data_IF_051435317087
#
_entry.id   IF_051435317087
#
_cell.length_a   1.000
_cell.length_b   1.000
_cell.length_c   1.000
_cell.angle_alpha   90.00
_cell.angle_beta   90.00
_cell.angle_gamma   90.00
#
_symmetry.space_group_name_H-M   'P 1'
#
loop_
_entity.id
_entity.type
_entity.pdbx_description
1 polymer ?
#
# COMPACT_ATOMS: atom_id res chain seq x y z
N UNK A 1 -29.49 -18.89 9.08
CA UNK A 1 -28.54 -18.97 7.76
C UNK A 1 -26.68 -19.17 7.61
N UNK A 2 -26.48 -19.72 8.96
CA UNK A 2 -24.89 -20.26 8.68
C UNK A 2 -24.92 -21.12 9.28
N UNK A 3 -26.01 -22.47 9.05
CA UNK A 3 -25.66 -23.31 9.82
C UNK A 3 -24.80 -24.76 9.12
N UNK A 4 -24.36 -24.50 8.15
CA UNK A 4 -23.44 -25.38 7.75
C UNK A 4 -21.97 -24.85 8.22
N UNK A 5 -22.15 -23.64 8.25
CA UNK A 5 -20.59 -22.99 9.60
C UNK A 5 -20.24 -24.34 10.99
N UNK A 6 -21.38 -23.79 11.45
CA UNK A 6 -21.62 -24.74 12.83
C UNK A 6 -21.20 -26.44 12.23
N UNK A 7 -21.89 -26.94 11.27
CA UNK A 7 -21.66 -28.44 10.96
C UNK A 7 -20.12 -28.65 10.72
N UNK A 8 -19.64 -27.63 9.74
CA UNK A 8 -18.27 -27.87 9.21
C UNK A 8 -17.04 -27.86 10.73
N UNK A 9 -17.25 -26.37 11.36
CA UNK A 9 -16.78 -26.28 12.65
C UNK A 9 -16.67 -28.01 13.76
N UNK A 10 -17.40 -28.36 13.67
CA UNK A 10 -17.67 -29.43 14.41
C UNK A 10 -17.44 -30.61 13.75
N UNK A 11 -16.90 -31.06 12.67
CA UNK A 11 -16.19 -31.73 11.95
C UNK A 11 -15.01 -31.37 11.98
N UNK A 12 -14.24 -30.57 12.00
CA UNK A 12 -13.03 -30.07 11.60
C UNK A 12 -12.49 -29.62 12.23
N UNK A 13 -13.08 -28.86 12.98
CA UNK A 13 -12.29 -28.06 14.26
C UNK A 13 -12.93 -27.69 15.77
N UNK A 14 -12.46 -28.49 16.74
CA UNK A 14 -13.15 -28.37 18.12
C UNK A 14 -13.04 -27.07 19.09
N UNK A 15 -11.93 -26.38 18.86
CA UNK A 15 -11.72 -24.76 18.93
C UNK A 15 -11.97 -24.08 18.11
N UNK A 16 -12.98 -23.35 17.73
CA UNK A 16 -13.15 -22.62 16.57
C UNK A 16 -12.70 -20.99 17.00
N UNK A 17 -11.71 -20.80 16.65
CA UNK A 17 -10.76 -19.20 16.51
C UNK A 17 -12.20 -18.34 15.40
N UNK A 18 -12.47 -17.30 15.69
CA UNK A 18 -13.13 -16.78 14.67
C UNK A 18 -12.16 -15.46 13.97
N UNK A 19 -11.90 -15.22 13.31
CA UNK A 19 -11.66 -13.53 13.24
C UNK A 19 -12.59 -12.57 11.96
N UNK A 20 -12.75 -11.26 12.42
CA UNK A 20 -13.37 -10.44 12.08
C UNK A 20 -12.12 -9.07 10.97
N UNK A 21 -11.68 -9.62 9.94
CA UNK A 21 -10.87 -8.72 9.51
C UNK A 21 -11.19 -7.28 8.95
N UNK A 22 -10.18 -6.06 9.35
CA UNK A 22 -10.58 -5.23 8.79
C UNK A 22 -9.22 -4.34 8.32
N UNK A 23 -9.74 -3.35 7.18
CA UNK A 23 -8.74 -3.34 6.50
C UNK A 23 -8.11 -1.58 6.25
N UNK A 24 -6.81 -1.62 6.32
CA UNK A 24 -6.64 0.34 6.01
C UNK A 24 -6.22 -0.18 4.65
N UNK A 25 -6.69 1.51 4.05
CA UNK A 25 -6.62 1.65 2.80
C UNK A 25 -6.03 3.33 2.80
N UNK A 26 -5.24 3.99 1.93
CA UNK A 26 -4.43 5.03 1.93
C UNK A 26 -3.42 5.05 3.06
N UNK A 27 -2.89 4.01 3.59
CA UNK A 27 -1.90 4.14 4.78
C UNK A 27 -0.81 5.01 4.74
N UNK A 28 -0.18 5.40 3.81
CA UNK A 28 1.17 6.18 2.97
C UNK A 28 0.25 7.39 3.48
N UNK A 29 -0.64 7.49 2.90
CA UNK A 29 -0.80 8.94 2.52
C UNK A 29 -1.57 9.80 3.97
N UNK A 30 -1.92 8.81 4.92
CA UNK A 30 -2.07 9.24 6.11
C UNK A 30 -1.32 9.76 7.13
N UNK A 31 -0.36 8.60 7.08
CA UNK A 31 1.44 8.70 7.34
C UNK A 31 1.95 9.93 7.23
N UNK A 32 1.80 10.51 5.82
CA UNK A 32 2.29 11.65 5.12
C UNK A 32 1.68 12.64 5.35
N UNK A 33 0.28 12.84 5.71
CA UNK A 33 -0.54 13.69 6.28
C UNK A 33 -0.37 14.07 7.95
N UNK A 34 0.05 13.30 8.72
CA UNK A 34 0.27 13.33 10.23
C UNK A 34 1.52 13.90 10.17
N UNK A 35 2.81 13.13 9.24
CA UNK A 35 3.85 13.92 9.06
C UNK A 35 4.12 15.27 8.97
N UNK A 36 3.21 15.84 7.91
CA UNK A 36 3.23 17.20 7.36
C UNK A 36 1.86 18.31 7.86
N UNK A 37 1.66 17.27 8.89
CA UNK A 37 0.47 18.41 10.47
C UNK A 37 1.71 18.25 11.83
N UNK A 38 1.94 17.47 11.43
CA UNK A 38 3.02 17.36 12.92
C UNK A 38 4.77 18.62 12.32
N UNK A 39 5.23 18.70 11.31
CA UNK A 39 6.95 19.12 11.43
C UNK A 39 6.43 20.31 9.86
N UNK A 40 5.24 20.67 9.26
CA UNK A 40 5.05 21.57 8.43
C UNK A 40 3.92 22.50 9.04
N UNK A 41 3.76 23.78 7.95
CA UNK A 41 2.34 24.82 8.42
C UNK A 41 1.49 24.21 7.22
N UNK A 42 0.51 23.26 7.73
CA UNK A 42 -0.87 23.07 7.48
C UNK A 42 -2.22 23.82 7.47
N UNK A 43 -2.61 24.79 6.40
CA UNK A 43 -3.74 25.68 6.71
C UNK A 43 -4.99 24.53 6.00
N UNK A 44 -5.60 24.85 6.51
CA UNK A 44 -7.40 24.11 5.89
C UNK A 44 -8.16 25.24 5.11
N UNK A 45 -8.35 25.02 3.97
CA UNK A 45 -9.04 25.63 2.52
C UNK A 45 -10.18 25.52 2.77
N UNK A 46 -11.23 26.46 3.04
CA UNK A 46 -12.72 26.09 3.49
C UNK A 46 -13.71 26.90 2.01
N UNK A 47 -14.52 25.88 1.83
CA UNK A 47 -15.70 26.31 1.05
C UNK A 47 -16.73 27.37 1.53
N UNK A 48 -17.70 27.82 0.88
CA UNK A 48 -18.66 28.89 1.48
C UNK A 48 -19.68 28.45 3.26
N UNK A 49 -19.72 27.27 2.54
CA UNK A 49 -20.05 26.29 3.83
C UNK A 49 -19.29 26.31 4.72
N UNK A 50 -18.21 26.31 5.14
CA UNK A 50 -17.02 26.04 6.08
C UNK A 50 -16.35 24.95 5.80
N UNK A 51 -17.03 23.69 5.07
CA UNK A 51 -16.57 22.58 4.70
C UNK A 51 -14.95 22.76 4.15
N UNK A 52 -13.68 21.39 4.99
CA UNK A 52 -12.92 21.67 4.33
C UNK A 52 -12.83 21.07 3.09
N UNK A 53 -12.33 21.88 1.71
CA UNK A 53 -11.93 20.96 0.34
C UNK A 53 -11.00 20.88 0.10
N UNK A 54 -9.66 21.44 0.48
CA UNK A 54 -8.11 21.35 0.03
C UNK A 54 -7.46 21.42 1.55
N UNK A 55 -6.19 21.79 0.91
CA UNK A 55 -4.82 21.96 2.33
C UNK A 55 -3.95 22.61 1.47
N UNK A 56 -3.48 24.24 2.60
CA UNK A 56 -2.10 24.50 1.62
C UNK A 56 -1.17 24.07 3.02
N UNK A 57 0.04 23.49 2.59
CA UNK A 57 1.25 22.40 3.08
C UNK A 57 2.83 23.45 2.73
N UNK A 58 3.18 24.58 3.86
CA UNK A 58 3.91 25.34 3.82
C UNK A 58 5.64 24.36 4.38
N UNK A 59 6.87 24.27 3.46
CA UNK A 59 7.61 23.66 5.03
C UNK A 59 7.94 22.00 4.28
N UNK A 60 9.12 21.80 4.92
CA UNK A 60 10.00 20.39 4.22
C UNK A 60 9.13 19.29 5.77
N UNK A 61 9.00 18.17 5.03
CA UNK A 61 8.04 17.23 6.37
C UNK A 61 8.69 15.71 5.66
N UNK A 62 9.71 15.04 6.66
CA UNK A 62 9.45 13.87 6.44
C UNK A 62 8.51 12.69 5.81
N UNK A 63 8.93 11.85 4.94
CA UNK A 63 7.70 11.10 4.17
C UNK A 63 7.91 10.06 4.41
N UNK A 64 7.18 8.81 4.34
CA UNK A 64 7.03 7.94 4.00
C UNK A 64 8.05 6.93 2.94
N UNK A 65 8.75 5.71 3.64
CA UNK A 65 9.31 5.29 2.61
C UNK A 65 10.93 6.23 2.27
N UNK A 66 11.03 6.70 2.82
CA UNK A 66 12.90 6.89 3.12
C UNK A 66 13.54 6.73 4.00
N UNK A 67 13.16 5.57 4.94
CA UNK A 67 13.79 4.89 5.81
C UNK A 67 14.42 6.43 7.07
N UNK A 68 13.16 7.19 7.57
CA UNK A 68 13.71 8.04 7.93
C UNK A 68 12.40 8.18 9.40
N UNK A 69 13.02 7.58 10.41
CA UNK A 69 12.12 7.09 11.70
C UNK A 69 11.44 8.35 12.29
N UNK A 70 11.27 9.52 11.89
CA UNK A 70 10.52 10.51 12.05
C UNK A 70 9.05 10.10 11.49
N UNK A 71 8.98 9.44 10.38
CA UNK A 71 7.95 9.19 9.36
C UNK A 71 7.22 7.99 9.62
N UNK A 72 8.41 7.03 9.28
CA UNK A 72 8.25 5.64 10.24
C UNK A 72 7.59 4.96 11.75
N UNK A 73 8.47 6.33 12.44
CA UNK A 73 7.00 5.72 13.94
C UNK A 73 5.94 6.53 13.90
N UNK A 74 5.75 7.20 13.19
CA UNK A 74 4.40 7.73 12.94
C UNK A 74 3.54 6.45 12.43
N UNK A 75 4.17 5.84 11.23
CA UNK A 75 3.67 4.53 10.29
C UNK A 75 3.12 3.44 11.71
N UNK A 76 4.50 3.11 12.43
CA UNK A 76 4.46 2.02 13.66
C UNK A 76 3.23 2.19 14.51
N UNK A 77 2.71 3.66 14.80
CA UNK A 77 2.14 4.26 15.86
C UNK A 77 0.71 3.99 15.36
N UNK A 78 0.80 4.65 13.87
CA UNK A 78 -0.56 4.39 13.39
C UNK A 78 -1.08 3.11 13.12
N UNK A 79 -0.79 1.98 12.93
CA UNK A 79 -1.01 0.94 12.73
C UNK A 79 -1.17 0.36 14.07
N UNK A 80 -0.50 0.25 15.33
CA UNK A 80 -0.79 -0.30 16.14
C UNK A 80 -2.33 0.84 16.91
N UNK A 81 -1.96 2.01 17.00
CA UNK A 81 -3.62 2.43 17.77
C UNK A 81 -4.83 2.33 16.80
N UNK A 82 -4.44 2.41 15.66
CA UNK A 82 -5.87 1.30 14.94
C UNK A 82 -6.30 -0.39 15.17
N UNK A 83 -5.18 -0.82 15.12
CA UNK A 83 -5.91 -2.36 15.64
C UNK A 83 -6.30 -1.87 17.49
N UNK A 84 -5.79 -1.50 18.06
CA UNK A 84 -6.02 -0.95 19.51
C UNK A 84 -7.85 -0.40 19.54
N UNK A 85 -7.79 0.36 18.74
CA UNK A 85 -9.17 1.33 18.56
C UNK A 85 -9.94 0.07 18.19
N UNK A 86 -9.44 -0.82 17.18
CA UNK A 86 -11.00 -1.81 16.80
C UNK A 86 -11.02 -2.83 17.90
N UNK A 87 -10.04 -3.13 18.25
CA UNK A 87 -10.30 -3.98 19.15
C UNK A 87 -11.04 -3.58 20.66
N UNK A 88 -11.87 -2.24 20.53
CA UNK A 88 -12.26 -1.62 21.58
C UNK A 88 -14.09 -2.02 21.44
N UNK A 89 -14.35 -2.33 20.46
CA UNK A 89 -15.49 -2.98 20.13
C UNK A 89 -16.28 -4.49 19.57
N UNK A 90 -17.53 -4.37 20.18
CA UNK A 90 -17.83 -5.66 20.14
C UNK A 90 -18.08 -6.25 18.68
N UNK A 91 -17.83 -7.43 17.98
CA UNK A 91 -17.62 -7.52 17.28
C UNK A 91 -18.67 -9.30 16.87
N UNK A 92 -18.99 -9.42 15.40
CA UNK A 92 -19.82 -10.41 15.24
C UNK A 92 -19.68 -11.50 15.64
N UNK A 93 -20.49 -12.43 16.20
CA UNK A 93 -20.08 -13.85 16.87
C UNK A 93 -19.20 -13.23 18.09
N UNK A 94 -18.64 -12.68 18.80
CA UNK A 94 -17.04 -12.37 19.60
C UNK A 94 -16.06 -12.97 18.84
N UNK A 95 -16.30 -12.43 17.48
CA UNK A 95 -15.01 -12.76 16.40
C UNK A 95 -13.68 -11.86 16.75
N UNK A 96 -12.52 -12.10 16.81
CA UNK A 96 -11.41 -11.39 17.36
C UNK A 96 -11.02 -10.70 16.41
N UNK A 97 -10.76 -8.96 16.21
CA UNK A 97 -11.01 -8.20 15.04
C UNK A 97 -9.26 -8.33 14.51
N UNK A 98 -8.86 -8.62 13.91
CA UNK A 98 -7.48 -8.43 12.72
C UNK A 98 -7.61 -7.44 11.54
N UNK A 99 -6.28 -7.15 11.58
CA UNK A 99 -6.40 -5.91 10.62
C UNK A 99 -5.42 -6.17 9.21
N UNK A 100 -5.28 -5.61 8.26
CA UNK A 100 -4.78 -5.57 6.98
C UNK A 100 -3.90 -4.49 6.50
N UNK A 101 -3.00 -4.05 5.76
CA UNK A 101 -2.62 -2.95 5.12
C UNK A 101 -2.48 -3.63 3.75
N UNK A 102 -3.78 -3.48 2.95
CA UNK A 102 -3.91 -4.44 1.78
C UNK A 102 -4.82 -4.07 0.76
N UNK A 103 -4.38 -3.52 -0.46
CA UNK A 103 -5.82 -2.90 -1.61
C UNK A 103 -5.17 -3.85 -2.82
N UNK A 104 -6.06 -4.35 -3.85
CA UNK A 104 -5.85 -4.89 -4.80
C UNK A 104 -5.74 -3.70 -5.60
N UNK A 105 -7.09 -3.37 -6.01
CA UNK A 105 -7.04 -2.25 -7.02
C UNK A 105 -8.17 -1.26 -6.60
N UNK A 106 -8.45 -1.72 -5.15
CA UNK A 106 -9.50 -0.70 -4.69
C UNK A 106 -8.99 0.58 -3.88
N UNK A 107 -7.66 0.69 -4.24
CA UNK A 107 -7.05 1.86 -3.53
C UNK A 107 -7.20 3.12 -4.62
N UNK A 108 -7.71 2.67 -5.63
CA UNK A 108 -8.19 3.56 -6.83
C UNK A 108 -9.62 4.17 -6.27
N UNK A 109 -10.55 3.35 -6.40
CA UNK A 109 -11.50 3.23 -5.60
C UNK A 109 -12.25 4.23 -4.82
N UNK A 110 -11.67 3.92 -3.99
CA UNK A 110 -11.51 4.47 -2.01
C UNK A 110 -10.65 6.23 -2.42
N UNK A 111 -9.36 5.79 -3.25
CA UNK A 111 -8.80 7.74 -3.49
C UNK A 111 -9.82 8.25 -4.12
N UNK A 112 -11.32 7.88 -4.77
CA UNK A 112 -11.70 8.55 -5.97
C UNK A 112 -13.24 9.41 -5.21
N UNK A 113 -13.19 8.33 -3.94
CA UNK A 113 -14.38 8.99 -2.79
C UNK A 113 -13.44 9.74 -2.10
N UNK A 114 -12.44 10.25 -1.91
CA UNK A 114 -11.92 11.17 -0.48
C UNK A 114 -11.35 12.26 -1.40
N UNK A 115 -11.70 13.10 -0.55
CA UNK A 115 -10.87 14.46 -0.64
C UNK A 115 -9.49 15.07 -0.54
N UNK A 116 -8.80 16.60 -0.65
CA UNK A 116 -7.61 16.37 -0.52
C UNK A 116 -7.44 15.94 0.67
N UNK A 117 -5.66 15.50 0.48
CA UNK A 117 -4.88 15.59 1.89
C UNK A 117 -3.97 16.85 1.86
N UNK A 118 -3.29 16.70 3.90
CA UNK A 118 -2.43 17.57 4.29
C UNK A 118 -1.10 17.51 3.37
N UNK A 119 -0.69 15.75 3.45
CA UNK A 119 0.22 15.35 2.59
C UNK A 119 0.57 15.68 0.86
N UNK A 120 0.00 16.86 0.66
CA UNK A 120 -0.40 17.60 -0.77
C UNK A 120 -1.29 16.46 -1.86
N UNK A 121 -1.89 15.43 -1.46
CA UNK A 121 -2.52 14.37 -2.16
C UNK A 121 -3.52 15.33 -2.65
N UNK A 122 -3.79 15.38 -4.60
CA UNK A 122 -5.22 16.23 -4.48
C UNK A 122 -6.67 15.51 -4.63
N UNK A 123 -7.37 16.13 -4.44
CA UNK A 123 -9.04 15.30 -4.30
C UNK A 123 -9.29 14.44 -5.42
N UNK A 124 -10.01 13.11 -5.09
CA UNK A 124 -10.22 12.36 -5.84
C UNK A 124 -9.45 11.83 -6.91
N UNK A 125 -7.90 11.48 -6.18
CA UNK A 125 -6.81 10.95 -6.88
C UNK A 125 -6.56 9.46 -6.37
N UNK A 126 -6.15 8.37 -6.87
CA UNK A 126 -5.96 7.53 -6.26
C UNK A 126 -5.07 7.25 -4.97
N UNK A 127 -5.35 6.55 -4.07
CA UNK A 127 -4.53 6.16 -2.83
C UNK A 127 -3.10 5.14 -3.21
N UNK A 128 -1.97 5.23 -2.92
CA UNK A 128 -1.21 4.24 -3.14
C UNK A 128 -1.61 2.70 -2.83
N UNK A 129 -1.20 1.63 -3.32
CA UNK A 129 -1.64 0.57 -2.80
C UNK A 129 -0.93 -0.18 -1.74
N UNK A 130 -1.86 -0.67 -0.82
CA UNK A 130 -1.25 -1.55 0.69
C UNK A 130 -0.34 -0.20 1.42
N UNK A 131 0.79 -1.02 1.88
CA UNK A 131 2.16 -0.35 2.42
C UNK A 131 2.62 0.71 1.46
N UNK A 132 2.63 0.37 0.37
CA UNK A 132 3.54 1.35 -0.53
C UNK A 132 3.49 2.81 -0.49
N UNK A 133 4.80 3.28 -0.34
CA UNK A 133 5.03 5.21 -0.09
C UNK A 133 4.10 5.94 -1.24
N UNK A 134 3.76 7.02 -1.26
CA UNK A 134 3.00 7.70 -2.00
C UNK A 134 3.77 7.72 -3.15
N UNK A 135 2.95 8.45 -3.66
CA UNK A 135 3.96 8.79 -5.19
C UNK A 135 4.69 9.75 -4.98
N UNK A 136 6.11 9.82 -5.33
CA UNK A 136 6.79 10.90 -5.32
C UNK A 136 7.35 11.23 -3.83
N UNK A 137 6.65 10.39 -3.02
CA UNK A 137 6.99 10.48 -1.43
C UNK A 137 8.62 9.84 -1.40
N UNK A 138 9.02 8.67 -1.70
CA UNK A 138 9.87 7.85 -1.80
C UNK A 138 11.35 8.82 -3.00
N UNK A 139 11.85 9.34 -2.19
CA UNK A 139 13.63 9.87 -2.61
C UNK A 139 14.91 9.01 -2.73
N UNK A 140 15.17 8.47 -1.44
CA UNK A 140 15.99 7.88 -1.13
C UNK A 140 16.83 6.39 -1.49
N UNK A 141 15.47 6.33 -2.58
CA UNK A 141 15.52 4.57 -3.35
C UNK A 141 14.63 3.64 -2.59
N UNK A 142 15.34 2.51 -3.51
CA UNK A 142 14.12 0.87 -3.17
C UNK A 142 14.79 0.44 -2.01
N UNK A 143 15.91 0.57 -1.10
CA UNK A 143 16.20 0.40 -0.11
C UNK A 143 16.03 0.58 0.89
N UNK A 144 15.58 1.93 0.71
CA UNK A 144 15.08 2.89 1.40
C UNK A 144 13.28 2.64 1.98
N UNK A 145 12.49 2.59 0.71
CA UNK A 145 11.19 2.72 0.69
C UNK A 145 11.12 0.93 1.44
N UNK A 146 11.52 -0.47 0.91
CA UNK A 146 11.53 -1.19 2.19
C UNK A 146 12.07 -1.43 3.08
N UNK A 147 12.79 -0.69 3.65
CA UNK A 147 13.40 -0.35 5.11
C UNK A 147 12.13 0.01 5.68
N UNK A 148 11.01 1.19 5.00
CA UNK A 148 9.99 1.97 6.13
C UNK A 148 9.48 0.92 6.13
N UNK A 149 9.51 -0.26 4.98
CA UNK A 149 7.83 -1.18 5.14
C UNK A 149 8.15 -2.19 6.61
N UNK A 150 9.22 -2.68 6.09
CA UNK A 150 10.14 -3.56 6.91
C UNK A 150 10.16 -3.16 8.41
N UNK A 151 10.00 -1.69 8.94
CA UNK A 151 9.91 -1.43 10.02
C UNK A 151 8.47 -1.78 11.13
N UNK A 152 6.97 -2.17 10.02
CA UNK A 152 5.62 -1.65 9.98
C UNK A 152 6.15 -3.00 11.25
N UNK A 153 4.94 -2.88 12.69
CA UNK A 153 4.59 -4.18 13.47
C UNK A 153 3.95 -5.40 12.50
N UNK A 154 4.46 -6.21 11.95
CA UNK A 154 3.24 -7.16 11.48
C UNK A 154 2.81 -8.49 12.21
N UNK A 155 3.11 -8.20 13.18
CA UNK A 155 2.38 -8.96 14.52
C UNK A 155 0.99 -8.06 14.97
N UNK A 156 0.32 -6.88 14.25
CA UNK A 156 -0.54 -5.97 14.30
C UNK A 156 -1.43 -6.07 13.32
N UNK A 157 -0.95 -6.16 11.80
CA UNK A 157 -1.52 -6.69 10.78
C UNK A 157 -1.41 -8.43 10.09
N UNK A 158 -2.44 -8.91 11.09
CA UNK A 158 -2.31 -10.38 11.12
C UNK A 158 -2.78 -11.05 8.87
N UNK A 159 -3.96 -9.93 8.91
CA UNK A 159 -4.38 -10.12 8.03
C UNK A 159 -3.31 -9.85 6.48
N UNK A 160 -2.41 -9.47 6.99
CA UNK A 160 -1.13 -9.31 5.68
C UNK A 160 -0.93 -7.65 5.39
N UNK A 161 0.41 -7.50 5.12
CA UNK A 161 1.21 -6.05 4.56
C UNK A 161 1.22 -6.14 3.24
N UNK A 162 1.03 -5.65 2.19
CA UNK A 162 1.06 -5.68 0.96
C UNK A 162 1.92 -4.84 0.42
N UNK A 163 2.98 -5.06 -0.14
CA UNK A 163 4.11 -3.56 -0.59
C UNK A 163 4.20 -4.36 -2.10
N UNK A 164 4.55 -3.32 -3.00
CA UNK A 164 4.38 -3.18 -4.08
C UNK A 164 4.98 -2.35 -4.99
N UNK A 165 6.77 -2.90 -5.25
CA UNK A 165 7.43 -2.01 -6.18
C UNK A 165 7.50 -2.15 -7.54
N UNK A 166 7.72 -1.24 -8.46
CA UNK A 166 8.22 -1.38 -9.84
C UNK A 166 9.49 -0.88 -10.18
N UNK A 167 10.28 -1.38 -10.48
CA UNK A 167 11.69 -1.41 -10.30
C UNK A 167 11.83 -1.22 -12.36
N UNK A 168 12.66 -0.04 -12.25
CA UNK A 168 13.54 -0.28 -13.76
C UNK A 168 14.46 -1.32 -13.68
N UNK A 169 14.63 -2.02 -15.05
CA UNK A 169 15.85 -2.94 -14.85
C UNK A 169 17.19 -2.16 -15.18
N UNK A 170 17.50 -1.30 -15.25
CA UNK A 170 18.75 -0.57 -15.08
C UNK A 170 18.99 -0.07 -13.50
N UNK A 171 17.81 -0.23 -12.76
CA UNK A 171 18.11 0.07 -11.28
C UNK A 171 19.16 -1.16 -10.70
N UNK A 172 18.70 -2.29 -11.10
CA UNK A 172 19.01 -3.47 -11.16
C UNK A 172 20.58 -4.24 -10.90
N UNK A 173 20.89 -3.44 -12.24
CA UNK A 173 22.45 -3.80 -12.97
C UNK A 173 22.57 -3.31 -13.96
N UNK A 174 23.57 -4.19 -14.97
CA UNK A 174 24.00 -3.68 -16.44
C UNK A 174 23.71 -5.16 -16.95
N UNK A 175 24.33 -6.03 -16.46
CA UNK A 175 23.92 -7.88 -16.69
C UNK A 175 22.70 -8.25 -16.62
N UNK A 176 22.47 -9.65 -16.93
CA UNK A 176 21.23 -10.52 -16.43
C UNK A 176 21.75 -11.09 -15.54
N UNK A 177 22.96 -11.34 -15.26
CA UNK A 177 23.27 -12.40 -13.77
C UNK A 177 23.51 -10.97 -12.64
N UNK A 178 23.99 -10.13 -12.71
CA UNK A 178 23.85 -8.49 -11.76
C UNK A 178 22.65 -8.31 -11.28
N UNK A 179 21.64 -8.57 -12.55
CA UNK A 179 20.36 -7.66 -12.26
C UNK A 179 19.77 -9.37 -11.20
N UNK A 180 19.68 -10.24 -11.37
CA UNK A 180 19.34 -11.33 -10.19
C UNK A 180 19.80 -11.91 -9.25
N UNK A 181 21.09 -11.34 -9.50
CA UNK A 181 21.82 -11.26 -8.15
C UNK A 181 21.50 -10.25 -6.86
N UNK A 182 21.15 -8.90 -7.64
CA UNK A 182 21.43 -7.62 -6.60
C UNK A 182 19.47 -8.20 -6.26
N UNK A 183 18.39 -8.67 -7.41
CA UNK A 183 17.12 -8.85 -7.16
C UNK A 183 17.14 -9.75 -5.90
N UNK A 184 17.66 -10.61 -5.91
CA UNK A 184 17.85 -11.46 -4.40
C UNK A 184 18.62 -10.81 -3.49
N UNK A 185 19.59 -10.61 -3.57
CA UNK A 185 19.88 -9.37 -2.11
C UNK A 185 18.63 -9.06 -1.39
N UNK A 186 18.13 -8.25 -2.38
CA UNK A 186 17.07 -7.07 -2.07
C UNK A 186 16.31 -7.94 -1.62
N UNK A 187 15.51 -8.74 -1.59
CA UNK A 187 14.52 -9.86 -1.62
C UNK A 187 15.17 -10.51 0.04
N UNK A 188 16.35 -10.96 0.11
CA UNK A 188 16.91 -11.74 1.27
C UNK A 188 16.72 -10.40 2.59
N UNK A 189 17.39 -9.17 1.95
CA UNK A 189 17.81 -8.45 2.99
C UNK A 189 16.36 -7.42 3.85
N UNK A 190 15.10 -7.66 2.86
CA UNK A 190 13.90 -7.23 3.16
C UNK A 190 13.26 -8.16 4.11
N UNK A 191 13.28 -9.54 3.92
CA UNK A 191 12.69 -10.49 4.32
C UNK A 191 13.57 -10.74 5.51
N UNK A 192 14.87 -10.80 6.21
CA UNK A 192 15.29 -10.74 6.86
C UNK A 192 15.04 -10.13 7.65
N UNK A 193 14.61 -8.91 7.53
CA UNK A 193 14.10 -8.02 8.17
C UNK A 193 12.50 -8.03 9.39
N UNK A 194 12.05 -9.20 8.60
CA UNK A 194 11.09 -9.84 9.35
C UNK A 194 9.48 -9.07 8.24
N UNK A 195 9.78 -8.99 7.11
CA UNK A 195 8.39 -8.30 6.04
C UNK A 195 8.05 -9.68 5.47
N UNK A 196 6.86 -9.64 4.90
CA UNK A 196 6.34 -10.83 4.56
C UNK A 196 5.60 -10.57 2.89
N UNK A 197 5.37 -9.92 2.81
CA UNK A 197 5.05 -9.88 1.10
C UNK A 197 5.68 -8.61 0.72
N UNK A 198 5.96 -9.17 -0.91
CA UNK A 198 6.98 -8.09 -1.93
C UNK A 198 6.06 -8.74 -3.16
N UNK A 199 5.55 -7.66 -4.01
CA UNK A 199 5.33 -7.79 -5.17
C UNK A 199 6.11 -7.31 -6.10
N UNK A 200 7.10 -7.86 -7.17
CA UNK A 200 7.80 -7.07 -7.99
C UNK A 200 7.68 -6.66 -9.05
N UNK A 201 7.66 -6.23 -9.72
CA UNK A 201 7.18 -5.64 -11.21
C UNK A 201 8.70 -5.14 -11.73
N UNK A 202 8.95 -5.62 -13.04
CA UNK A 202 10.78 -5.35 -13.66
C UNK A 202 10.25 -5.12 -14.85
N UNK A 203 9.61 -3.56 -15.08
CA UNK A 203 9.63 -3.05 -16.32
C UNK A 203 9.66 -1.52 -16.67
N UNK A 204 10.60 -1.57 -17.96
CA UNK A 204 10.91 -0.11 -18.09
C UNK A 204 9.44 1.05 -18.61
N UNK A 205 9.30 1.65 -18.25
CA UNK A 205 8.21 2.76 -18.13
C UNK A 205 7.70 3.26 -19.61
N UNK A 206 8.89 2.71 -20.57
CA UNK A 206 8.64 3.52 -21.85
C UNK A 206 7.67 1.73 -22.76
N UNK A 207 7.83 0.62 -22.14
CA UNK A 207 7.13 -0.39 -22.62
C UNK A 207 5.91 -0.35 -21.28
N UNK A 208 5.42 0.48 -20.47
CA UNK A 208 4.51 0.74 -20.20
C UNK A 208 3.36 1.65 -21.12
N UNK A 209 4.30 2.95 -20.97
CA UNK A 209 3.36 3.95 -21.89
C UNK A 209 2.65 3.29 -23.64
N UNK A 210 3.92 2.08 -24.21
CA UNK A 210 3.54 2.13 -25.24
C UNK A 210 2.36 0.83 -25.08
N UNK A 211 2.26 -0.32 -23.74
CA UNK A 211 1.34 -0.78 -24.37
C UNK A 211 -0.35 -0.16 -23.77
N UNK A 212 0.01 1.03 -22.79
CA UNK A 212 -1.38 1.77 -22.64
C UNK A 212 -1.69 2.49 -24.25
N UNK A 213 -0.62 3.06 -25.03
CA UNK A 213 -1.30 3.72 -26.45
C UNK A 213 -1.54 2.75 -27.56
N UNK A 214 -1.12 1.71 -27.15
CA UNK A 214 -0.46 0.20 -28.62
C UNK A 214 -1.32 -1.14 -27.96
N UNK A 215 -2.67 -1.32 -27.29
CA UNK A 215 -3.10 -2.74 -26.61
C UNK A 215 -3.17 -3.64 -27.15
N UNK A 216 -3.50 -3.43 -28.82
CA UNK A 216 -3.77 -4.21 -29.73
C UNK A 216 -2.71 -4.98 -30.16
N UNK A 217 -1.12 -4.23 -30.16
CA UNK A 217 0.44 -5.15 -30.08
C UNK A 217 -0.26 -6.54 -30.01
N UNK A 218 0.18 -7.90 -30.35
CA UNK A 218 0.27 -9.55 -29.85
C UNK A 218 1.50 -9.33 -28.82
N UNK A 219 2.28 -8.55 -28.21
CA UNK A 219 3.11 -8.74 -27.45
C UNK A 219 2.63 -8.71 -26.21
N UNK A 220 1.39 -7.47 -26.09
CA UNK A 220 0.96 -7.23 -24.95
C UNK A 220 -0.15 -8.14 -24.41
N UNK A 221 -1.04 -8.86 -25.71
CA UNK A 221 -2.14 -10.04 -25.07
C UNK A 221 -2.05 -10.65 -23.84
N UNK A 222 -0.56 -11.02 -23.29
CA UNK A 222 -0.63 -11.86 -22.43
C UNK A 222 0.59 -11.39 -21.29
N UNK A 223 0.66 -9.49 -21.43
CA UNK A 223 1.65 -8.86 -20.90
C UNK A 223 0.76 -8.86 -19.34
N UNK A 224 1.51 -9.16 -18.35
CA UNK A 224 1.05 -9.32 -17.23
C UNK A 224 1.98 -8.31 -15.94
N UNK A 225 1.06 -7.61 -15.00
CA UNK A 225 1.61 -7.31 -14.39
C UNK A 225 1.00 -7.69 -12.63
N UNK A 226 1.86 -7.46 -11.60
CA UNK A 226 1.76 -7.99 -10.05
C UNK A 226 0.88 -6.86 -9.40
N UNK A 227 0.22 -7.16 -8.50
CA UNK A 227 -1.10 -6.24 -7.76
C UNK A 227 -1.66 -7.03 -6.72
N UNK A 228 -0.89 -6.59 -5.65
CA UNK A 228 -1.34 -6.89 -4.48
C UNK A 228 -1.34 -8.29 -4.54
N UNK A 229 -0.54 -9.80 -5.34
CA UNK A 229 -0.74 -10.81 -4.84
C UNK A 229 -1.26 -11.68 -6.30
N UNK A 230 -1.96 -10.35 -6.79
CA UNK A 230 -2.76 -11.11 -8.25
C UNK A 230 -1.66 -10.62 -9.49
N UNK A 231 -1.90 -11.26 -10.08
CA UNK A 231 -0.85 -10.95 -12.05
C UNK A 231 -2.52 -10.89 -12.38
N UNK A 232 -2.65 -9.56 -13.44
CA UNK A 232 -3.61 -8.98 -14.22
C UNK A 232 -3.02 -8.71 -15.01
N UNK A 233 -3.85 -8.27 -16.39
CA UNK A 233 -3.38 -8.24 -17.72
C UNK A 233 -3.05 -6.85 -17.48
N UNK A 234 -2.22 -6.39 -18.00
CA UNK A 234 -2.33 -4.72 -18.20
C UNK A 234 -3.09 -3.86 -18.87
N UNK A 235 -2.82 -4.46 -19.84
CA UNK A 235 -4.09 -4.04 -21.00
C UNK A 235 -5.58 -4.30 -20.86
N UNK A 236 -5.91 -5.01 -19.61
CA UNK A 236 -7.51 -5.17 -19.24
C UNK A 236 -7.89 -4.42 -18.04
N UNK A 237 -7.02 -3.90 -17.26
CA UNK A 237 -6.86 -2.86 -16.47
C UNK A 237 -7.87 -1.15 -17.36
N UNK A 238 -8.48 -0.50 -16.08
CA UNK A 238 -8.84 0.86 -17.11
C UNK A 238 -7.43 1.94 -16.81
N UNK A 239 -7.37 2.63 -17.53
CA UNK A 239 -6.90 3.72 -18.22
C UNK A 239 -6.14 4.41 -16.55
N UNK A 240 -6.85 4.36 -15.58
CA UNK A 240 -6.36 4.97 -14.05
C UNK A 240 -5.88 4.38 -13.50
N UNK A 241 -5.89 2.52 -13.15
CA UNK A 241 -5.37 1.44 -13.19
C UNK A 241 -4.37 1.32 -13.45
N UNK A 242 -3.76 1.43 -14.99
CA UNK A 242 -2.85 1.35 -15.66
C UNK A 242 -1.37 2.52 -15.19
N UNK A 243 -2.33 3.55 -14.96
CA UNK A 243 -1.72 5.21 -14.20
C UNK A 243 -1.05 4.65 -12.94
N UNK A 244 -1.64 3.95 -12.25
CA UNK A 244 -1.33 3.55 -10.57
C UNK A 244 0.00 2.44 -10.37
N UNK A 245 0.24 2.11 -11.75
CA UNK A 245 1.36 1.05 -11.63
C UNK A 245 2.13 1.65 -12.58
#
# INVERSE_FOLDING_TARGET
KYYYEAAEMALIDTDVRRTFATGIAGFSHVVDSLSAIKYAKVKTIRDEKGMVVDFETVGDFPRYGNDDDRADDIAVWLLKTFLKKVKKYHTYRNSEPTTSILTITSNVVYGKATGALPDGRAAFTPFAPGATPSYGAEQNGLLASLNSVAKLPYEYALDGISNTETIAPGALGHSEDERKNNLVHVLDGYFDQGAHHLNVNVFGLDKLKDAMEHPEKPEYANFTIRVSGYAVKFIDLTSEQQLDV
#
